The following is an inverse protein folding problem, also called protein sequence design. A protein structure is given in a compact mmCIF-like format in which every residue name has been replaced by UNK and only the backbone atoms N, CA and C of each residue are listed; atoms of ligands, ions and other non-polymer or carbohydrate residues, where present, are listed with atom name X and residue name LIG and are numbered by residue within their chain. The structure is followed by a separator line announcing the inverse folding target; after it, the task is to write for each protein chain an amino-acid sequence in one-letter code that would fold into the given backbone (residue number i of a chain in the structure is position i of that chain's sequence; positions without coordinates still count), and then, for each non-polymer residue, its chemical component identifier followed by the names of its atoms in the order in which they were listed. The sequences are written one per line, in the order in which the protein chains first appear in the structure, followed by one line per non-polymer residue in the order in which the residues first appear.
data_IF_581210273954
#
_entry.id   IF_581210273954
#
_cell.length_a   1.000
_cell.length_b   1.000
_cell.length_c   1.000
_cell.angle_alpha   90.00
_cell.angle_beta   90.00
_cell.angle_gamma   90.00
#
_symmetry.space_group_name_H-M   'P 1'
#
loop_
_entity.id
_entity.type
_entity.pdbx_description
1 polymer ?
#
# COMPACT_ATOMS: atom_id res chain seq x y z
N UNK A 1 12.34 12.70 -11.56
CA UNK A 1 12.78 12.81 -10.34
C UNK A 1 12.17 11.60 -9.17
N UNK A 2 12.27 10.81 -8.51
CA UNK A 2 11.97 9.89 -7.70
C UNK A 2 10.79 10.48 -6.35
N UNK A 3 10.81 11.59 -6.25
CA UNK A 3 10.28 12.22 -4.89
C UNK A 3 8.41 12.04 -5.41
N UNK A 4 8.56 11.90 -6.36
CA UNK A 4 6.71 11.71 -6.67
C UNK A 4 6.37 10.43 -6.34
N UNK A 5 7.13 9.50 -6.68
CA UNK A 5 6.75 7.98 -6.83
C UNK A 5 6.81 7.74 -4.99
N UNK A 6 7.83 7.84 -4.26
CA UNK A 6 7.35 7.45 -2.95
C UNK A 6 6.45 8.36 -2.22
N UNK A 7 6.33 9.70 -2.63
CA UNK A 7 5.45 10.11 -1.89
C UNK A 7 3.79 9.46 -1.91
N UNK A 8 4.06 9.13 -3.32
CA UNK A 8 2.70 8.43 -3.80
C UNK A 8 2.63 6.91 -3.47
N UNK A 9 3.67 6.59 -3.25
CA UNK A 9 3.98 5.03 -2.22
C UNK A 9 3.80 5.07 -0.47
N UNK A 10 4.09 6.29 0.04
CA UNK A 10 3.34 6.34 1.41
C UNK A 10 2.17 6.55 1.64
N UNK A 11 1.50 7.78 0.66
CA UNK A 11 0.24 7.78 0.44
C UNK A 11 -0.65 6.51 0.37
N UNK A 12 -0.50 5.54 -0.61
CA UNK A 12 -0.96 4.07 -0.80
C UNK A 12 -0.78 3.51 0.59
N UNK A 13 0.34 3.83 1.29
CA UNK A 13 0.57 3.03 2.48
C UNK A 13 0.00 3.88 3.71
N UNK A 14 -0.39 4.83 3.56
CA UNK A 14 -1.29 5.17 4.69
C UNK A 14 -2.85 5.18 4.77
N UNK A 15 -2.91 4.23 3.52
CA UNK A 15 -4.09 4.08 3.10
C UNK A 15 -4.29 2.43 2.97
N UNK A 16 -4.08 1.94 3.82
CA UNK A 16 -3.44 0.22 3.86
C UNK A 16 -3.50 -0.82 2.77
N UNK A 17 -2.76 0.22 1.42
CA UNK A 17 -1.75 -0.56 0.76
C UNK A 17 -0.69 -1.04 0.91
N UNK A 18 -0.49 -2.11 0.28
CA UNK A 18 0.94 -2.86 1.08
C UNK A 18 1.63 -3.38 -0.70
N UNK A 19 2.87 -3.33 -0.37
CA UNK A 19 3.12 -3.81 -1.95
C UNK A 19 3.72 -4.64 -1.94
N UNK A 20 3.62 -5.53 -2.87
CA UNK A 20 4.16 -7.26 -3.06
C UNK A 20 5.78 -7.42 -3.66
N UNK A 21 6.31 -7.95 -2.24
CA UNK A 21 8.07 -7.94 -3.11
C UNK A 21 8.06 -8.50 -4.23
N UNK A 22 7.75 -9.82 -4.44
CA UNK A 22 8.13 -10.79 -5.46
C UNK A 22 7.09 -10.39 -6.99
N UNK A 23 6.06 -10.13 -6.48
CA UNK A 23 4.69 -9.82 -7.48
C UNK A 23 4.74 -8.42 -8.13
N UNK A 24 5.25 -7.46 -7.22
CA UNK A 24 5.78 -6.09 -7.37
C UNK A 24 4.12 -5.63 -7.73
N UNK A 25 3.33 -5.92 -7.14
CA UNK A 25 1.78 -5.16 -6.93
C UNK A 25 1.42 -4.75 -5.77
N UNK A 26 0.56 -3.85 -6.26
CA UNK A 26 -0.08 -2.94 -4.72
C UNK A 26 -1.23 -3.64 -4.37
N UNK A 27 -1.55 -4.27 -3.45
CA UNK A 27 -2.88 -5.13 -2.35
C UNK A 27 -3.37 -4.07 -1.73
N UNK A 28 -4.65 -4.09 -1.24
CA UNK A 28 -5.04 -3.69 -0.47
C UNK A 28 -6.25 -4.84 0.21
N UNK A 29 -6.43 -4.41 1.75
CA UNK A 29 -8.06 -5.51 1.65
C UNK A 29 -8.78 -4.87 1.22
N UNK A 30 -10.28 -6.01 0.94
CA UNK A 30 -11.65 -5.60 0.48
C UNK A 30 -12.18 -4.84 1.77
N UNK A 31 -13.13 -3.66 1.31
CA UNK A 31 -13.65 -3.36 2.68
C UNK A 31 -14.89 -4.24 2.51
N UNK A 32 -15.31 -4.31 4.03
CA UNK A 32 -15.98 -5.01 4.29
C UNK A 32 -16.13 -6.53 4.64
N UNK A 33 -15.46 -6.72 4.27
CA UNK A 33 -14.45 -8.25 4.42
C UNK A 33 -13.83 -9.06 5.47
N UNK A 34 -14.31 -9.84 6.50
CA UNK A 34 -13.93 -10.11 7.24
C UNK A 34 -12.78 -11.11 7.25
N UNK A 35 -11.41 -11.30 7.35
CA UNK A 35 -10.63 -12.33 7.31
C UNK A 35 -10.93 -14.32 7.51
N UNK A 36 -10.75 -14.59 6.53
CA UNK A 36 -11.64 -16.10 6.25
C UNK A 36 -10.74 -16.76 7.72
N UNK A 37 -9.19 -16.20 7.56
CA UNK A 37 -8.54 -16.73 8.57
C UNK A 37 -7.30 -15.80 8.53
N UNK A 38 -7.43 -15.89 10.25
CA UNK A 38 -6.31 -15.58 10.65
C UNK A 38 -4.86 -15.78 11.90
N UNK A 39 -3.88 -16.54 11.28
CA UNK A 39 -2.92 -16.74 11.91
C UNK A 39 -1.65 -15.81 11.98
N UNK A 40 -0.35 -15.71 12.94
CA UNK A 40 0.33 -14.94 13.20
C UNK A 40 1.08 -15.22 12.09
N UNK A 41 1.00 -15.61 11.03
CA UNK A 41 2.32 -15.35 9.37
C UNK A 41 1.43 -15.11 8.18
N UNK A 42 0.08 -15.29 8.56
CA UNK A 42 -0.83 -15.03 7.32
C UNK A 42 -2.23 -14.83 7.54
N UNK A 43 -2.91 -13.95 6.35
CA UNK A 43 -4.36 -14.03 6.43
C UNK A 43 -4.81 -14.64 5.16
N UNK A 44 -5.74 -14.97 5.03
CA UNK A 44 -6.86 -15.91 3.92
C UNK A 44 -7.75 -14.63 4.09
N UNK A 45 -7.81 -14.13 3.03
CA UNK A 45 -8.61 -12.52 2.45
C UNK A 45 -9.16 -12.65 1.09
N UNK A 46 -10.13 -12.03 0.86
CA UNK A 46 -10.68 -11.51 -0.64
C UNK A 46 -9.58 -9.77 -0.80
N UNK A 47 -8.93 -10.01 -1.40
CA UNK A 47 -7.98 -8.48 -1.91
C UNK A 47 -8.65 -7.98 -3.12
N UNK A 48 -7.30 -6.74 -2.99
CA UNK A 48 -8.18 -6.15 -4.34
C UNK A 48 -6.18 -5.51 -5.01
N UNK A 49 -5.61 -5.90 -6.23
CA UNK A 49 -4.98 -5.78 -6.78
C UNK A 49 -4.78 -4.70 -7.46
N UNK A 50 -3.82 -4.01 -7.58
CA UNK A 50 -4.61 -2.72 -8.76
C UNK A 50 -3.58 -3.51 -10.13
N UNK A 51 -4.26 -3.54 -11.10
CA UNK A 51 -3.99 -3.97 -12.56
C UNK A 51 -3.23 -2.68 -13.09
N UNK A 52 -2.22 -2.25 -13.24
CA UNK A 52 -1.63 -0.81 -13.63
C UNK A 52 -1.78 -1.22 -15.22
N UNK A 53 -2.07 -2.60 -16.10
CA UNK A 53 -1.96 -2.60 -17.32
C UNK A 53 -3.62 -2.17 -18.22
N UNK A 54 -4.75 -2.40 -17.13
CA UNK A 54 -6.16 -2.54 -17.23
C UNK A 54 -6.29 -0.99 -16.72
N UNK A 55 -5.56 -0.47 -15.55
CA UNK A 55 -6.28 0.82 -14.53
C UNK A 55 -6.90 0.33 -13.55
N UNK A 56 -7.19 -0.77 -13.39
CA UNK A 56 -8.50 -1.25 -12.44
C UNK A 56 -8.01 -1.80 -11.14
N UNK A 57 -8.85 -1.97 -10.37
CA UNK A 57 -8.70 -2.72 -9.02
C UNK A 57 -9.01 -4.16 -9.73
N UNK A 58 -8.24 -5.32 -9.01
CA UNK A 58 -9.22 -6.77 -9.21
C UNK A 58 -9.43 -7.42 -8.06
N UNK A 59 -10.54 -7.60 -7.80
CA UNK A 59 -10.71 -9.18 -6.57
C UNK A 59 -9.77 -10.19 -6.75
N UNK A 60 -9.41 -10.71 -5.87
CA UNK A 60 -8.73 -11.99 -5.69
C UNK A 60 -9.14 -12.42 -4.57
N UNK A 61 -8.88 -13.55 -4.16
CA UNK A 61 -9.20 -14.77 -2.98
C UNK A 61 -7.39 -14.68 -2.95
N UNK A 62 -6.37 -14.46 -2.00
CA UNK A 62 -5.02 -14.15 -1.45
C UNK A 62 -5.06 -14.96 -0.29
N UNK A 63 -3.57 -15.36 -0.18
CA UNK A 63 -3.17 -16.12 1.27
C UNK A 63 -2.13 -14.55 1.29
N UNK A 64 -2.43 -13.77 2.30
CA UNK A 64 -1.42 -12.61 2.23
C UNK A 64 -0.21 -12.94 3.52
N UNK A 65 1.31 -13.64 3.05
CA UNK A 65 1.77 -14.07 4.09
C UNK A 65 2.82 -12.32 4.28
N UNK A 66 2.78 -12.24 5.74
CA UNK A 66 3.14 -11.10 5.58
C UNK A 66 4.66 -10.61 5.38
N UNK A 67 5.44 -11.91 5.43
CA UNK A 67 6.89 -11.73 5.01
C UNK A 67 7.15 -11.18 3.53
N UNK A 68 6.46 -11.31 2.81
CA UNK A 68 6.27 -11.17 1.14
C UNK A 68 5.15 -9.52 1.21
N UNK A 69 5.45 -8.67 2.19
CA UNK A 69 5.06 -7.34 2.21
C UNK A 69 5.98 -6.66 2.37
N UNK A 70 6.29 -5.41 1.65
CA UNK A 70 6.99 -4.27 2.04
C UNK A 70 6.72 -3.78 3.31
N UNK A 71 7.63 -3.08 4.42
CA UNK A 71 7.25 -2.19 4.72
C UNK A 71 6.82 -0.96 4.53
N UNK A 72 6.25 -0.23 5.41
CA UNK A 72 6.59 1.24 5.06
C UNK A 72 7.33 1.92 4.13
N UNK A 73 7.74 2.82 3.63
CA UNK A 73 8.63 3.24 2.48
C UNK A 73 9.10 4.35 3.39
N UNK A 74 10.59 4.18 3.57
CA UNK A 74 11.31 5.45 4.04
C UNK A 74 11.41 6.45 3.49
N UNK A 75 11.23 7.46 4.39
CA UNK A 75 10.98 8.91 3.00
C UNK A 75 12.22 9.50 3.77
N UNK A 76 12.85 9.98 3.07
CA UNK A 76 14.79 10.74 3.01
C UNK A 76 14.19 12.15 4.02
N UNK A 77 15.04 12.59 4.80
CA UNK A 77 14.74 13.56 5.82
C UNK A 77 14.46 15.01 5.12
N UNK A 78 15.18 15.22 3.71
CA UNK A 78 14.69 16.02 2.89
C UNK A 78 13.78 16.62 2.21
N UNK A 79 13.04 15.06 1.93
CA UNK A 79 11.31 15.04 1.68
C UNK A 79 10.50 15.53 2.42
N UNK A 80 10.39 14.91 3.58
CA UNK A 80 9.84 15.07 5.05
C UNK A 80 9.51 16.45 5.28
N UNK A 81 10.68 17.28 4.86
CA UNK A 81 10.93 18.73 5.30
C UNK A 81 9.91 19.72 4.01
N UNK A 82 9.78 19.13 2.59
CA UNK A 82 9.50 19.72 1.85
C UNK A 82 7.95 19.14 1.98
N UNK A 83 7.40 18.23 2.21
CA UNK A 83 6.20 17.56 2.61
C UNK A 83 5.44 17.84 4.20
N UNK A 84 6.01 18.68 4.57
CA UNK A 84 5.32 19.23 5.74
C UNK A 84 4.99 20.95 5.61
N UNK A 85 5.97 20.82 4.95
CA UNK A 85 5.93 22.41 4.19
C UNK A 85 4.69 22.59 2.95
N UNK A 86 4.20 21.43 2.45
CA UNK A 86 3.00 21.68 1.87
C UNK A 86 2.00 22.87 2.10
N UNK A 87 1.98 24.01 1.34
CA UNK A 87 0.79 24.66 1.85
C UNK A 87 -0.47 24.52 1.75
N UNK A 88 -0.66 23.05 1.56
CA UNK A 88 -2.20 22.26 0.85
C UNK A 88 -2.00 21.67 1.60
N UNK A 89 -1.17 20.59 2.98
CA UNK A 89 -1.34 20.10 4.05
C UNK A 89 -1.89 21.17 5.29
N UNK A 90 -1.63 22.64 4.88
CA UNK A 90 -2.14 23.49 5.90
C UNK A 90 -2.93 24.09 6.32
N UNK A 91 -3.67 23.99 4.94
CA UNK A 91 -5.19 24.82 4.55
C UNK A 91 -6.34 24.56 5.33
N UNK A 92 -6.26 22.87 6.20
CA UNK A 92 -7.60 22.64 7.06
C UNK A 92 -6.93 22.67 8.54
#
# INVERSE_FOLDING_TARGET
GNGGQLLAAVELFNQDWKNHKEEKVWITRAPAMEPVMKINIYDMETSYFFDCLNWRKVPKELLLEYDKLEERPNLPSSFLHTFNYNPAHQAF
#
